data_IF_483695668434
#
_entry.id   IF_483695668434
#
_cell.length_a   1.000
_cell.length_b   1.000
_cell.length_c   1.000
_cell.angle_alpha   90.00
_cell.angle_beta   90.00
_cell.angle_gamma   90.00
#
_symmetry.space_group_name_H-M   'P 1'
#
loop_
_entity.id
_entity.type
_entity.pdbx_description
1 polymer ?
#
# COMPACT_ATOMS: atom_id res chain seq x y z
N UNK A 1 11.41 16.73 1.13
CA UNK A 1 11.71 15.24 2.25
C UNK A 1 11.32 14.10 0.94
N UNK A 2 12.05 13.28 0.85
CA UNK A 2 11.65 12.42 -0.33
C UNK A 2 10.10 11.73 -0.13
N UNK A 3 9.76 12.06 -1.57
CA UNK A 3 8.74 11.39 -2.11
C UNK A 3 8.18 9.61 -1.76
N UNK A 4 7.22 9.12 -1.67
CA UNK A 4 7.09 7.32 -1.15
C UNK A 4 8.02 7.01 -2.43
N UNK A 5 8.24 6.73 -3.54
CA UNK A 5 8.93 6.16 -4.52
C UNK A 5 10.72 6.07 -4.34
N UNK A 6 11.04 7.20 -4.02
CA UNK A 6 12.60 7.85 -3.42
C UNK A 6 12.36 6.69 -2.12
N UNK A 7 11.84 7.21 -1.44
CA UNK A 7 11.86 6.16 -0.05
C UNK A 7 12.20 4.69 0.05
N UNK A 8 11.49 4.26 -0.83
CA UNK A 8 11.13 2.63 -1.33
C UNK A 8 12.64 2.31 -2.22
N UNK A 9 13.35 3.22 -2.95
CA UNK A 9 14.30 2.59 -3.91
C UNK A 9 15.21 2.94 -2.59
N UNK A 10 15.18 3.95 -1.63
CA UNK A 10 16.47 4.33 -1.01
C UNK A 10 16.59 2.90 0.01
N UNK A 11 15.22 2.71 0.32
CA UNK A 11 15.34 1.43 1.27
C UNK A 11 15.65 0.24 1.49
N UNK A 12 15.67 -0.17 -0.26
CA UNK A 12 15.96 -1.68 -0.74
C UNK A 12 17.41 -1.39 -1.33
N UNK A 13 18.23 -0.41 -1.45
CA UNK A 13 19.41 0.45 -1.76
C UNK A 13 19.74 0.09 -0.15
N UNK A 14 19.57 0.45 0.79
CA UNK A 14 19.44 0.05 2.23
C UNK A 14 19.99 -1.36 2.46
N UNK A 15 18.93 -1.86 2.11
CA UNK A 15 19.09 -3.49 2.55
C UNK A 15 20.27 -4.43 1.80
N UNK A 16 20.25 -3.68 0.02
CA UNK A 16 21.11 -4.56 -0.26
C UNK A 16 22.85 -3.63 0.55
N UNK A 17 23.44 -3.13 0.26
CA UNK A 17 24.53 -2.64 1.41
C UNK A 17 24.48 -3.13 2.81
N UNK A 18 23.42 -3.37 3.31
CA UNK A 18 23.69 -4.42 4.94
C UNK A 18 23.41 -6.40 4.17
N UNK A 19 24.08 -6.47 3.19
CA UNK A 19 23.50 -7.96 2.99
C UNK A 19 22.03 -8.51 3.13
N UNK A 20 21.29 -7.85 3.05
CA UNK A 20 19.75 -8.53 3.29
C UNK A 20 19.24 -8.32 1.78
N UNK A 21 18.64 -8.93 1.58
CA UNK A 21 17.77 -9.52 0.20
C UNK A 21 16.77 -8.49 0.21
N UNK A 22 16.80 -6.95 -0.94
CA UNK A 22 15.28 -6.66 -0.51
C UNK A 22 14.48 -7.01 -1.22
N UNK A 23 14.20 -7.90 -1.71
CA UNK A 23 12.76 -8.41 -2.37
C UNK A 23 12.41 -9.58 -1.24
N UNK A 24 12.94 -9.70 0.08
CA UNK A 24 12.19 -10.14 1.08
C UNK A 24 11.86 -8.74 2.21
N UNK A 25 11.85 -7.84 1.52
CA UNK A 25 11.31 -6.68 2.35
C UNK A 25 10.13 -6.77 1.60
N UNK A 26 8.36 -6.43 2.37
CA UNK A 26 7.35 -6.61 2.28
C UNK A 26 7.42 -5.09 2.14
N UNK A 27 6.55 -4.06 1.86
CA UNK A 27 5.90 -2.52 1.87
C UNK A 27 4.94 -2.39 2.24
N UNK A 28 4.41 -1.79 3.34
CA UNK A 28 2.91 -1.83 3.38
C UNK A 28 2.33 -0.39 3.31
N UNK A 29 1.36 0.46 2.82
CA UNK A 29 0.94 1.33 2.80
C UNK A 29 -0.95 1.30 3.80
N UNK A 30 -0.86 2.04 4.74
CA UNK A 30 -1.80 2.06 5.74
C UNK A 30 -2.49 3.62 5.30
N UNK A 31 -4.15 3.50 5.12
CA UNK A 31 -5.16 4.46 4.83
C UNK A 31 -4.90 4.99 3.11
N UNK A 32 -4.33 3.77 2.46
CA UNK A 32 -5.14 3.94 1.03
C UNK A 32 -6.40 4.32 1.01
N UNK A 33 -6.35 5.03 -0.70
CA UNK A 33 -7.56 6.14 -1.11
C UNK A 33 -8.10 4.07 -1.64
N UNK A 34 -9.29 4.10 -1.69
CA UNK A 34 -9.82 3.50 -1.84
C UNK A 34 -10.30 3.64 -3.49
N UNK A 35 -9.39 3.59 -4.71
CA UNK A 35 -9.49 4.40 -6.18
C UNK A 35 -7.89 3.30 -6.64
N UNK A 36 -8.60 2.76 -7.96
CA UNK A 36 -7.52 1.87 -9.13
C UNK A 36 -6.30 2.64 -8.89
N UNK A 37 -6.93 3.94 -9.65
CA UNK A 37 -5.85 4.53 -10.38
C UNK A 37 -4.28 4.61 -8.94
N UNK A 38 -4.61 4.80 -7.42
CA UNK A 38 -3.55 5.29 -6.74
C UNK A 38 -3.09 3.77 -6.29
N UNK A 39 -4.10 2.59 -6.43
CA UNK A 39 -3.73 0.87 -6.07
C UNK A 39 -2.80 0.88 -7.35
N UNK A 40 -2.92 1.13 -8.42
CA UNK A 40 -2.18 0.76 -9.50
C UNK A 40 -0.96 1.48 -9.31
N UNK A 41 -0.83 2.47 -9.13
CA UNK A 41 0.42 2.94 -8.59
C UNK A 41 1.10 2.84 -7.62
N UNK A 42 0.75 2.67 -6.16
CA UNK A 42 1.18 2.09 -4.94
C UNK A 42 2.10 0.69 -5.64
N UNK A 43 1.17 -0.06 -6.47
CA UNK A 43 2.22 -1.57 -7.04
C UNK A 43 3.26 -1.25 -7.86
N UNK A 44 3.20 -0.10 -8.68
CA UNK A 44 3.70 0.21 -9.77
C UNK A 44 5.84 0.41 -9.00
N UNK A 45 5.29 1.55 -7.92
CA UNK A 45 6.48 1.92 -7.41
C UNK A 45 6.92 0.76 -6.13
N UNK A 46 6.33 -0.13 -6.11
CA UNK A 46 6.64 -1.43 -5.27
C UNK A 46 6.45 -1.53 -3.57
N UNK A 47 5.28 -1.02 -3.34
CA UNK A 47 4.41 -1.52 -2.51
C UNK A 47 4.10 -3.43 -2.67
N UNK A 48 3.75 -3.04 -1.50
CA UNK A 48 3.70 -4.94 -1.88
C UNK A 48 1.76 -5.46 -1.29
N UNK A 49 1.24 -4.06 -0.47
CA UNK A 49 0.08 -4.32 0.21
C UNK A 49 -0.34 -3.21 0.46
N UNK A 50 -1.71 -2.77 -0.15
CA UNK A 50 -2.45 -0.83 0.12
C UNK A 50 -3.28 -2.06 1.63
N UNK A 51 -3.57 -0.65 2.50
CA UNK A 51 -4.67 -0.89 3.47
C UNK A 51 -6.28 0.22 3.20
N UNK A 52 -6.76 0.21 3.16
CA UNK A 52 -8.02 0.73 2.97
C UNK A 52 -8.75 0.76 4.23
N UNK A 53 -8.80 2.42 4.81
CA UNK A 53 -9.68 2.50 5.80
C UNK A 53 -11.31 2.55 5.54
N UNK A 54 -11.71 1.75 6.78
CA UNK A 54 -12.88 2.17 7.01
C UNK A 54 -13.54 3.07 8.25
N UNK A 55 -14.55 3.80 8.07
CA UNK A 55 -14.89 4.35 9.46
C UNK A 55 -15.46 3.46 10.15
N UNK A 56 -15.09 4.19 11.57
CA UNK A 56 -15.80 3.39 13.03
C UNK A 56 -17.35 3.53 12.77
N UNK A 57 -18.08 2.48 11.99
CA UNK A 57 -19.69 2.83 12.02
C UNK A 57 -19.92 1.64 11.75
N UNK A 58 -21.22 1.29 11.96
CA UNK A 58 -22.01 0.22 12.04
C UNK A 58 -21.71 -0.93 11.16
N UNK A 59 -22.18 -1.78 11.00
CA UNK A 59 -21.92 -2.86 9.90
C UNK A 59 -22.64 -2.98 8.82
N UNK A 60 -23.95 -1.77 8.74
CA UNK A 60 -24.92 -1.55 7.65
C UNK A 60 -24.12 -0.49 6.91
N UNK A 61 -23.74 0.24 7.16
CA UNK A 61 -22.42 1.13 6.55
C UNK A 61 -21.34 0.74 5.96
N UNK A 62 -20.57 -0.10 7.04
CA UNK A 62 -19.06 -0.26 6.40
C UNK A 62 -19.38 -1.90 5.69
N UNK A 63 -20.27 -2.82 6.13
CA UNK A 63 -20.30 -3.85 4.73
C UNK A 63 -20.13 -3.61 3.13
N UNK A 64 -21.83 -2.61 2.63
CA UNK A 64 -21.24 -1.91 1.44
C UNK A 64 -19.91 -1.35 0.87
N UNK A 65 -19.74 -0.79 1.74
CA UNK A 65 -18.14 -0.06 1.57
C UNK A 65 -17.16 -1.39 1.22
N UNK A 66 -16.93 -2.20 1.62
CA UNK A 66 -15.80 -3.14 1.66
C UNK A 66 -16.57 -3.85 0.04
N UNK A 67 -18.03 -4.44 0.00
CA UNK A 67 -18.10 -4.81 -1.39
C UNK A 67 -18.22 -3.79 -2.37
N UNK A 68 -18.10 -2.49 -2.49
CA UNK A 68 -17.61 -1.14 -3.26
C UNK A 68 -15.74 -1.41 -3.28
N UNK A 69 -15.10 -2.16 -1.97
CA UNK A 69 -13.45 -1.47 -1.88
C UNK A 69 -13.04 -3.55 -2.98
N UNK A 70 -13.96 -3.97 -3.22
CA UNK A 70 -13.67 -5.76 -3.91
C UNK A 70 -13.85 -5.09 -5.04
N UNK A 71 -14.37 -4.13 -5.47
CA UNK A 71 -14.29 -4.04 -7.25
C UNK A 71 -13.07 -3.57 -7.64
N UNK A 72 -12.31 -3.10 -6.88
CA UNK A 72 -10.64 -2.81 -7.00
C UNK A 72 -9.70 -3.89 -7.15
N UNK A 73 -10.35 -5.20 -7.04
CA UNK A 73 -9.02 -6.09 -6.78
C UNK A 73 -9.38 -7.18 -8.13
#
# INVERSE_FOLDING_TARGET
GLNLAEKIVSLKQQAEESGRDPSTISITVFGAQPDADEIQHLESIGVSRAVLSLPSEEKDTVLPMIDEYAKLI
#
